data_IF_556019220468
#
_entry.id   IF_556019220468
#
_cell.length_a   1.000
_cell.length_b   1.000
_cell.length_c   1.000
_cell.angle_alpha   90.00
_cell.angle_beta   90.00
_cell.angle_gamma   90.00
#
_symmetry.space_group_name_H-M   'P 1'
#
loop_
_entity.id
_entity.type
_entity.pdbx_description
1 polymer ?
#
# COMPACT_ATOMS: atom_id res chain seq x y z
N UNK A 1 9.18 -0.45 28.56
CA UNK A 1 7.84 -1.00 29.02
C UNK A 1 7.66 -2.17 28.54
N UNK A 2 7.71 -3.27 29.27
CA UNK A 2 6.96 -4.95 29.22
C UNK A 2 5.38 -4.70 28.48
N UNK A 3 5.53 -4.40 27.40
CA UNK A 3 4.30 -4.22 26.91
C UNK A 3 3.91 -6.36 27.03
N UNK A 4 2.86 -7.14 27.25
CA UNK A 4 2.50 -8.01 27.43
C UNK A 4 1.88 -8.58 26.34
N UNK A 5 2.91 -9.59 25.90
CA UNK A 5 2.97 -9.94 24.98
C UNK A 5 2.03 -11.18 24.70
N UNK A 6 0.92 -11.73 25.68
CA UNK A 6 0.27 -12.76 26.17
C UNK A 6 -0.86 -12.57 24.78
N UNK A 7 -1.32 -11.80 24.55
CA UNK A 7 -2.75 -11.90 23.05
C UNK A 7 -2.09 -12.56 22.12
N UNK A 8 -0.22 -12.03 21.77
CA UNK A 8 0.16 -12.37 20.77
C UNK A 8 0.89 -13.88 20.67
N UNK A 9 0.76 -14.32 21.77
CA UNK A 9 1.16 -15.77 22.36
C UNK A 9 -0.37 -16.87 22.27
N UNK A 10 -1.52 -16.17 22.09
CA UNK A 10 -2.24 -17.08 21.94
C UNK A 10 -2.82 -16.99 20.70
N UNK A 11 -2.45 -15.86 19.51
CA UNK A 11 -2.31 -15.84 18.22
C UNK A 11 -1.66 -16.67 17.81
N UNK A 12 -0.24 -17.08 18.09
CA UNK A 12 0.60 -17.79 17.88
C UNK A 12 0.46 -19.55 17.88
N UNK A 13 -0.35 -19.35 19.21
CA UNK A 13 -0.96 -20.53 19.62
C UNK A 13 -2.34 -21.55 18.97
N UNK A 14 -2.67 -20.10 18.40
CA UNK A 14 -3.77 -20.98 17.40
C UNK A 14 -4.02 -21.34 15.40
N UNK A 15 -2.78 -20.16 15.25
CA UNK A 15 -2.13 -20.42 14.22
C UNK A 15 -1.26 -21.69 13.81
N UNK A 16 -0.82 -22.26 14.94
CA UNK A 16 0.17 -23.37 15.46
C UNK A 16 -1.00 -24.61 15.12
N UNK A 17 -2.31 -24.45 15.53
CA UNK A 17 -3.12 -25.35 15.60
C UNK A 17 -3.97 -25.55 14.65
N UNK A 18 -3.97 -24.41 13.49
CA UNK A 18 -4.73 -24.28 12.43
C UNK A 18 -3.35 -24.93 11.42
N UNK A 19 -2.24 -25.01 11.17
CA UNK A 19 -1.35 -25.33 10.41
C UNK A 19 -0.71 -26.93 11.06
N UNK A 20 -1.02 -27.53 12.42
CA UNK A 20 -1.48 -28.75 12.33
C UNK A 20 -2.18 -29.53 11.93
N UNK A 21 -3.71 -28.65 12.06
CA UNK A 21 -5.23 -29.51 11.38
C UNK A 21 -5.13 -29.06 9.60
N UNK A 22 -4.53 -28.25 9.45
CA UNK A 22 -4.47 -28.12 7.34
C UNK A 22 -3.52 -29.29 6.92
N UNK A 23 -2.67 -30.32 7.77
CA UNK A 23 -1.99 -31.43 7.49
C UNK A 23 -0.83 -30.95 6.13
N UNK A 24 -0.90 -31.66 5.07
CA UNK A 24 0.55 -31.89 3.81
C UNK A 24 0.22 -30.40 3.55
N UNK A 25 -0.83 -29.95 3.70
CA UNK A 25 -1.18 -28.31 2.40
C UNK A 25 0.16 -27.40 3.09
N UNK A 26 -0.23 -27.27 4.28
CA UNK A 26 0.77 -26.65 5.80
C UNK A 26 2.08 -26.86 5.44
N UNK A 27 2.13 -27.63 5.23
CA UNK A 27 3.77 -28.03 4.74
C UNK A 27 4.30 -27.53 3.40
N UNK A 28 3.60 -27.85 2.40
CA UNK A 28 3.73 -26.56 1.04
C UNK A 28 4.03 -25.41 1.56
N UNK A 29 2.77 -24.45 1.77
CA UNK A 29 3.14 -22.81 2.24
C UNK A 29 4.06 -22.93 3.46
N UNK A 30 3.87 -23.78 4.00
CA UNK A 30 4.90 -22.95 5.33
C UNK A 30 7.19 -22.82 4.80
N UNK A 31 6.87 -24.02 3.45
CA UNK A 31 7.99 -24.05 3.37
C UNK A 31 8.64 -23.41 1.99
N UNK A 32 7.64 -22.98 0.88
CA UNK A 32 7.79 -22.51 -0.41
C UNK A 32 7.55 -21.03 0.02
N UNK A 33 8.16 -20.22 -0.28
CA UNK A 33 7.92 -18.75 -0.22
C UNK A 33 6.71 -18.19 -1.38
N UNK A 34 7.61 -18.82 -2.91
CA UNK A 34 6.78 -18.53 -4.17
C UNK A 34 5.03 -18.55 -4.14
N UNK A 35 5.19 -19.89 -3.47
CA UNK A 35 3.61 -20.75 -3.41
C UNK A 35 3.30 -20.06 -2.44
N UNK A 36 3.89 -19.60 -1.02
CA UNK A 36 2.92 -18.77 0.12
C UNK A 36 2.25 -17.08 -0.84
N UNK A 37 3.31 -16.50 -1.38
CA UNK A 37 3.22 -15.05 -1.96
C UNK A 37 1.90 -15.74 -3.04
N UNK A 38 1.60 -16.79 -3.78
CA UNK A 38 1.02 -16.82 -5.01
C UNK A 38 -0.46 -17.05 -3.90
N UNK A 39 -0.16 -17.80 -3.34
CA UNK A 39 -1.63 -18.79 -2.18
C UNK A 39 -2.50 -17.29 -1.74
N UNK A 40 -1.59 -16.41 -1.02
CA UNK A 40 -2.01 -15.38 -0.52
C UNK A 40 -2.53 -14.47 -1.08
N UNK A 41 -2.01 -13.92 -1.88
CA UNK A 41 -1.87 -12.99 -3.15
C UNK A 41 -3.68 -13.47 -3.84
N UNK A 42 -3.40 -14.00 -4.38
CA UNK A 42 -4.44 -14.45 -5.22
C UNK A 42 -5.93 -14.50 -4.21
N UNK A 43 -5.38 -15.36 -3.16
CA UNK A 43 -6.78 -15.53 -1.81
C UNK A 43 -6.98 -14.03 -1.62
N UNK A 44 -6.11 -12.89 -0.89
CA UNK A 44 -6.55 -11.79 -1.28
C UNK A 44 -7.03 -10.73 -1.79
N UNK A 45 -6.82 -11.01 -3.27
CA UNK A 45 -7.19 -10.05 -4.72
C UNK A 45 -8.45 -10.78 -4.73
N UNK A 46 -9.21 -12.22 -4.55
CA UNK A 46 -10.17 -12.75 -4.88
C UNK A 46 -11.41 -12.67 -3.52
N UNK A 47 -10.97 -12.40 -2.35
CA UNK A 47 -11.50 -11.53 -1.26
C UNK A 47 -11.74 -9.65 -1.65
N UNK A 48 -10.72 -9.02 -2.28
CA UNK A 48 -10.82 -7.55 -2.54
C UNK A 48 -11.63 -7.51 -3.73
N UNK A 49 -11.89 -8.41 -4.90
CA UNK A 49 -13.04 -8.05 -5.94
C UNK A 49 -14.08 -8.36 -5.16
N UNK A 50 -14.07 -9.73 -4.57
CA UNK A 50 -15.69 -9.90 -3.78
C UNK A 50 -15.98 -8.82 -2.87
N UNK A 51 -15.32 -8.31 -2.33
CA UNK A 51 -16.01 -7.09 -1.70
C UNK A 51 -16.02 -5.78 -2.69
N UNK A 52 -15.56 -5.12 -3.57
CA UNK A 52 -15.55 -4.41 -4.52
C UNK A 52 -16.75 -4.56 -5.07
N UNK A 53 -17.24 -5.93 -5.75
CA UNK A 53 -18.15 -6.39 -6.02
C UNK A 53 -19.69 -5.93 -5.15
N UNK A 54 -19.79 -6.71 -4.04
CA UNK A 54 -20.64 -6.73 -3.68
C UNK A 54 -20.98 -4.92 -2.56
N UNK A 55 -19.87 -4.72 -2.05
CA UNK A 55 -20.40 -3.23 -0.49
C UNK A 55 -18.77 -2.10 -1.09
N UNK A 56 -18.95 -1.86 -2.16
CA UNK A 56 -17.79 -1.12 -2.29
C UNK A 56 -17.59 0.40 -2.08
N UNK A 57 -18.46 0.69 -1.36
CA UNK A 57 -18.49 2.18 -0.36
C UNK A 57 -17.95 1.27 1.23
N UNK A 58 -18.34 -0.01 1.71
CA UNK A 58 -17.94 -0.41 2.69
C UNK A 58 -16.14 -1.08 2.84
N UNK A 59 -16.28 -1.42 1.70
CA UNK A 59 -14.70 -1.89 1.30
C UNK A 59 -13.56 -0.61 1.25
N UNK A 60 -14.14 0.88 0.72
CA UNK A 60 -13.21 1.35 0.86
C UNK A 60 -13.89 2.13 2.03
N UNK A 61 -14.55 2.59 2.95
CA UNK A 61 -14.31 2.78 4.62
C UNK A 61 -13.91 1.85 5.12
N UNK A 62 -14.26 0.93 5.28
CA UNK A 62 -13.47 0.11 6.68
C UNK A 62 -12.40 -0.01 6.24
N UNK A 63 -11.92 -0.79 5.11
CA UNK A 63 -10.59 -0.72 4.43
C UNK A 63 -9.69 0.49 5.09
N UNK A 64 -10.24 1.48 4.52
CA UNK A 64 -9.40 2.50 4.81
C UNK A 64 -8.78 2.72 6.81
N UNK A 65 -9.90 2.70 7.03
CA UNK A 65 -9.87 2.96 8.44
C UNK A 65 -9.09 1.79 9.52
N UNK A 66 -8.87 0.82 9.49
CA UNK A 66 -8.71 -0.55 9.55
C UNK A 66 -7.10 -0.81 9.47
N UNK A 67 -6.88 -0.81 7.90
CA UNK A 67 -5.65 -1.45 7.07
C UNK A 67 -4.69 -0.26 6.65
N UNK A 68 -5.73 1.28 6.88
CA UNK A 68 -4.76 2.45 6.66
C UNK A 68 -3.56 2.58 7.68
N UNK A 69 -3.68 3.19 8.68
CA UNK A 69 -1.79 2.92 9.55
C UNK A 69 -1.12 1.93 9.31
N UNK A 70 -1.76 0.28 9.72
CA UNK A 70 -0.97 -0.78 9.40
C UNK A 70 -0.15 -0.24 7.94
N UNK A 71 -0.71 -0.03 6.65
CA UNK A 71 -0.10 0.04 5.75
C UNK A 71 0.40 0.90 5.64
N UNK A 72 0.71 1.66 5.89
CA UNK A 72 1.72 3.57 6.25
C UNK A 72 2.55 2.80 7.16
N UNK A 73 3.00 1.93 8.08
CA UNK A 73 3.88 1.89 8.25
C UNK A 73 4.73 0.66 7.89
N UNK A 74 3.97 -0.51 7.31
CA UNK A 74 4.74 -1.38 6.29
C UNK A 74 5.42 -0.69 5.26
N UNK A 75 4.89 0.65 4.61
CA UNK A 75 5.41 1.40 3.66
C UNK A 75 6.88 2.24 4.24
N UNK A 76 6.70 2.77 5.18
CA UNK A 76 7.85 3.28 5.97
C UNK A 76 8.94 2.29 5.98
N UNK A 77 8.48 1.25 6.77
CA UNK A 77 9.67 0.13 7.31
C UNK A 77 10.08 -0.62 5.78
N UNK A 78 9.10 -1.12 4.67
CA UNK A 78 9.90 -1.61 3.90
C UNK A 78 10.44 -1.08 2.74
N UNK A 79 10.26 0.38 2.42
CA UNK A 79 10.64 1.24 1.55
C UNK A 79 11.75 2.35 2.03
N UNK A 80 11.43 2.74 3.11
CA UNK A 80 12.19 3.43 3.87
C UNK A 80 13.59 2.92 5.39
N UNK A 81 12.84 2.86 5.74
CA UNK A 81 14.23 2.16 6.80
C UNK A 81 14.71 0.74 6.61
N UNK A 82 14.18 0.09 5.75
CA UNK A 82 14.90 -1.31 5.62
C UNK A 82 15.59 -1.48 3.56
N UNK A 83 15.91 -0.01 3.33
CA UNK A 83 16.55 0.60 2.54
C UNK A 83 17.75 1.25 2.83
N UNK A 84 17.54 1.76 4.11
CA UNK A 84 18.77 3.00 4.61
C UNK A 84 18.43 4.58 4.08
N UNK A 85 16.91 4.55 3.59
CA UNK A 85 16.90 5.73 3.45
C UNK A 85 16.37 6.59 4.47
N UNK A 86 15.79 6.19 5.77
CA UNK A 86 15.78 6.67 6.83
C UNK A 86 17.00 7.51 7.38
N UNK A 87 18.32 7.57 6.55
CA UNK A 87 19.07 8.31 7.22
C UNK A 87 19.54 9.55 6.00
N UNK A 88 18.81 9.46 5.21
CA UNK A 88 18.99 10.70 4.15
C UNK A 88 18.29 11.96 3.91
N UNK A 89 18.53 12.72 4.41
CA UNK A 89 18.38 14.12 4.56
C UNK A 89 17.53 14.67 3.32
N UNK A 90 17.91 14.30 1.70
CA UNK A 90 17.20 14.53 1.01
C UNK A 90 15.95 14.00 0.89
N UNK A 91 15.71 12.96 1.39
CA UNK A 91 14.24 12.18 1.24
C UNK A 91 13.18 12.93 2.70
N UNK A 92 13.65 13.12 3.23
CA UNK A 92 13.27 14.03 4.21
C UNK A 92 12.83 15.39 4.18
N UNK A 93 13.43 15.90 3.19
CA UNK A 93 13.39 17.83 2.44
C UNK A 93 12.17 17.47 1.65
N UNK A 94 12.58 16.46 0.69
CA UNK A 94 11.69 16.04 -0.23
C UNK A 94 10.32 15.75 0.04
N UNK A 95 9.87 15.00 0.79
CA UNK A 95 8.69 14.95 1.65
C UNK A 95 8.37 15.73 2.29
N UNK A 96 9.01 16.91 3.37
CA UNK A 96 8.67 17.90 3.65
C UNK A 96 7.97 18.97 2.64
N UNK A 97 8.67 19.30 1.53
CA UNK A 97 8.15 19.90 0.39
C UNK A 97 6.83 19.75 -0.26
N UNK A 98 6.94 18.41 0.35
CA UNK A 98 5.33 17.94 -0.47
C UNK A 98 3.88 17.81 0.82
N UNK A 99 4.78 17.61 1.80
CA UNK A 99 3.44 17.74 2.80
C UNK A 99 3.45 19.38 3.06
N UNK A 100 4.09 20.31 3.10
CA UNK A 100 4.20 21.76 3.60
C UNK A 100 3.54 22.04 1.75
N UNK A 101 4.05 21.88 0.85
CA UNK A 101 3.10 22.04 -0.51
C UNK A 101 1.74 22.22 -0.72
N UNK A 102 1.32 20.67 -0.10
CA UNK A 102 -0.08 19.99 -0.31
C UNK A 102 -1.31 21.21 0.39
N UNK A 103 -1.26 21.44 1.34
CA UNK A 103 -1.98 22.09 2.07
C UNK A 103 -1.98 24.44 1.69
N UNK A 104 -0.97 23.80 1.11
CA UNK A 104 -0.71 25.41 0.23
C UNK A 104 -1.32 25.42 -1.55
N UNK A 105 -1.88 24.04 -1.85
CA UNK A 105 -3.05 24.33 -3.25
C UNK A 105 -1.96 23.76 -4.03
N UNK A 106 -0.73 22.99 -3.77
CA UNK A 106 0.24 22.71 -4.86
C UNK A 106 0.05 21.17 -4.71
N UNK A 107 -0.48 20.58 -3.94
CA UNK A 107 -0.85 18.82 -4.55
C UNK A 107 -0.56 17.81 -4.81
N UNK A 108 -0.41 17.20 -5.83
CA UNK A 108 0.29 16.64 -5.92
C UNK A 108 1.93 17.36 -7.48
N UNK A 109 1.50 18.73 -7.46
CA UNK A 109 3.01 19.35 -8.42
C UNK A 109 3.54 19.78 -6.99
N UNK A 110 3.68 19.89 -5.40
CA UNK A 110 4.56 19.47 -4.16
C UNK A 110 5.61 18.02 -4.30
N UNK A 111 4.70 17.34 -4.62
CA UNK A 111 4.64 16.15 -4.11
C UNK A 111 6.10 15.48 -5.52
N UNK A 112 5.83 16.05 -6.83
CA UNK A 112 7.30 16.31 -7.78
C UNK A 112 8.36 16.63 -7.65
N UNK A 113 7.89 17.73 -7.03
CA UNK A 113 8.86 18.90 -6.65
C UNK A 113 9.63 18.24 -5.53
N UNK A 114 9.06 17.77 -4.48
CA UNK A 114 9.69 17.09 -3.50
C UNK A 114 10.29 15.65 -3.73
N UNK A 115 10.40 14.63 -4.74
CA UNK A 115 10.41 13.47 -5.50
C UNK A 115 11.73 14.19 -6.48
N UNK A 116 11.88 15.71 -6.71
CA UNK A 116 12.63 16.14 -7.86
C UNK A 116 14.32 16.37 -6.50
N UNK A 117 13.90 16.91 -5.55
CA UNK A 117 14.47 17.51 -4.53
C UNK A 117 15.29 16.34 -4.05
N UNK A 118 15.08 14.95 -3.48
CA UNK A 118 15.20 13.49 -3.33
C UNK A 118 16.03 13.39 -3.97
N UNK A 119 16.00 12.99 -5.94
CA UNK A 119 16.75 12.96 -6.92
C UNK A 119 17.85 13.66 -7.00
N UNK A 120 17.82 14.88 -6.82
CA UNK A 120 19.16 16.14 -6.95
C UNK A 120 20.38 15.45 -6.13
N UNK A 121 20.02 15.08 -5.32
CA UNK A 121 21.22 14.32 -4.34
C UNK A 121 20.98 13.06 -4.25
N UNK A 122 20.61 11.95 -5.53
CA UNK A 122 20.78 10.76 -5.23
C UNK A 122 22.45 10.20 -5.54
N UNK A 123 22.51 8.91 -5.49
CA UNK A 123 23.67 8.33 -5.62
C UNK A 123 24.12 7.71 -6.85
N UNK A 124 23.85 8.69 -7.93
CA UNK A 124 24.06 8.10 -9.18
C UNK A 124 24.71 9.01 -10.25
N UNK A 125 25.06 8.27 -11.38
CA UNK A 125 25.68 9.41 -12.52
C UNK A 125 24.67 10.41 -12.89
N UNK A 126 25.20 11.98 -13.71
CA UNK A 126 24.66 12.59 -13.64
C UNK A 126 23.70 12.52 -14.44
N UNK A 127 23.79 11.19 -15.89
CA UNK A 127 23.27 11.23 -16.90
C UNK A 127 21.88 10.79 -16.24
N UNK A 128 21.95 9.69 -15.57
CA UNK A 128 20.33 8.82 -14.53
C UNK A 128 20.02 9.94 -14.01
N UNK A 129 20.35 11.13 -12.86
CA UNK A 129 19.73 12.45 -12.16
C UNK A 129 19.22 13.12 -12.89
N UNK A 130 19.95 13.36 -14.58
CA UNK A 130 19.00 14.41 -15.27
C UNK A 130 17.77 13.24 -16.30
N UNK A 131 18.09 12.49 -16.46
CA UNK A 131 16.71 11.60 -17.06
C UNK A 131 15.83 11.47 -16.03
N UNK A 132 15.96 11.61 -14.83
CA UNK A 132 14.44 11.49 -14.39
C UNK A 132 14.52 12.54 -13.45
N UNK A 133 15.31 13.87 -13.34
CA UNK A 133 14.78 14.64 -13.39
C UNK A 133 13.90 15.70 -14.81
N UNK A 134 13.99 15.08 -16.28
CA UNK A 134 13.50 15.51 -17.17
C UNK A 134 12.13 14.64 -17.28
N UNK A 135 12.11 13.37 -16.89
CA UNK A 135 10.61 12.98 -16.74
C UNK A 135 9.47 13.57 -15.27
N UNK A 136 10.46 13.55 -14.00
CA UNK A 136 10.08 14.53 -13.22
C UNK A 136 9.31 15.76 -13.71
N UNK A 137 10.35 16.59 -14.64
CA UNK A 137 9.54 18.09 -14.98
C UNK A 137 8.60 17.86 -15.86
N UNK A 138 8.52 17.02 -17.12
CA UNK A 138 7.75 16.47 -17.77
C UNK A 138 6.25 16.53 -16.60
N UNK A 139 6.23 15.30 -15.59
CA UNK A 139 5.09 15.09 -14.99
C UNK A 139 4.28 16.41 -14.27
N UNK A 140 5.27 17.41 -13.81
CA UNK A 140 5.15 18.71 -12.99
C UNK A 140 4.58 19.54 -13.80
N UNK A 141 5.09 19.60 -15.50
CA UNK A 141 4.02 20.12 -16.39
C UNK A 141 2.79 19.97 -16.70
N UNK A 142 2.61 18.46 -16.79
CA UNK A 142 1.57 17.90 -17.27
C UNK A 142 0.60 18.14 -15.68
N UNK A 143 0.93 17.93 -14.53
CA UNK A 143 0.23 18.20 -13.04
C UNK A 143 -0.06 19.48 -13.19
N UNK A 144 0.73 20.85 -13.88
CA UNK A 144 0.48 22.20 -14.02
C UNK A 144 -0.76 22.41 -14.58
N UNK A 145 -0.75 21.87 -15.96
CA UNK A 145 -1.79 22.23 -17.34
C UNK A 145 -3.19 21.22 -16.99
N UNK A 146 -2.86 20.37 -16.55
CA UNK A 146 -4.48 19.56 -15.81
C UNK A 146 -4.40 19.46 -14.36
N UNK A 147 -4.65 19.92 -13.75
CA UNK A 147 -4.09 20.07 -12.30
C UNK A 147 -5.62 19.35 -11.70
N UNK A 148 -6.47 19.29 -11.79
CA UNK A 148 -7.48 18.57 -11.17
C UNK A 148 -7.71 17.13 -12.28
N UNK A 149 -7.53 17.09 -13.17
CA UNK A 149 -7.15 15.57 -13.57
C UNK A 149 -6.09 14.91 -13.20
N UNK A 150 -5.16 15.39 -12.78
CA UNK A 150 -3.75 15.14 -12.37
C UNK A 150 -3.56 14.55 -11.19
N UNK A 151 -4.28 15.22 -10.61
CA UNK A 151 -4.78 14.48 -9.12
C UNK A 151 -5.83 13.21 -8.53
N UNK A 152 -6.71 13.45 -9.86
CA UNK A 152 -7.72 12.51 -9.77
C UNK A 152 -6.76 10.91 -10.48
N UNK A 153 -5.69 11.44 -11.57
CA UNK A 153 -5.01 10.06 -12.35
C UNK A 153 -4.10 9.68 -11.06
N UNK A 154 -3.79 10.56 -10.48
CA UNK A 154 -2.87 10.58 -9.30
C UNK A 154 -3.40 9.83 -8.33
N UNK A 155 -4.39 9.90 -7.88
CA UNK A 155 -5.54 8.96 -6.92
C UNK A 155 -5.57 7.92 -7.46
N UNK A 156 -5.86 7.38 -8.26
CA UNK A 156 -6.16 6.48 -8.71
C UNK A 156 -4.92 5.41 -9.55
N UNK A 157 -3.43 5.98 -9.72
CA UNK A 157 -2.51 5.24 -10.57
C UNK A 157 -1.80 5.21 -8.97
N UNK A 158 -1.98 6.03 -7.53
CA UNK A 158 -1.65 5.60 -6.37
C UNK A 158 -1.65 4.10 -5.76
N UNK A 159 -3.00 3.54 -6.36
CA UNK A 159 -3.02 2.24 -5.87
C UNK A 159 -2.28 1.01 -7.00
N UNK A 160 -2.04 1.40 -7.54
CA UNK A 160 -1.07 0.93 -8.70
C UNK A 160 0.16 0.80 -8.45
N UNK A 161 1.09 1.86 -7.58
CA UNK A 161 2.57 1.75 -7.37
C UNK A 161 2.76 0.63 -6.21
N UNK A 162 2.19 -0.13 -5.44
CA UNK A 162 1.62 -1.22 -4.65
C UNK A 162 2.56 -2.06 -5.59
N UNK A 163 1.79 -2.87 -6.20
CA UNK A 163 1.74 -3.32 -7.81
C UNK A 163 3.22 -3.57 -7.96
N UNK A 164 3.62 -1.90 -8.55
CA UNK A 164 4.89 -1.94 -9.03
C UNK A 164 6.15 -2.01 -8.38
N UNK A 165 5.59 -1.40 -6.97
CA UNK A 165 7.25 -2.22 -5.91
C UNK A 165 7.07 -3.37 -5.73
N UNK A 166 6.22 -4.53 -5.38
CA UNK A 166 5.69 -5.90 -5.78
C UNK A 166 6.53 -6.38 -6.57
N UNK A 167 6.52 -6.02 -8.04
CA UNK A 167 6.91 -6.81 -9.35
C UNK A 167 8.52 -6.11 -9.44
N UNK A 168 9.25 -5.29 -9.02
CA UNK A 168 10.38 -4.39 -8.73
C UNK A 168 11.25 -5.72 -7.48
N UNK A 169 10.65 -6.47 -6.52
CA UNK A 169 11.04 -6.88 -5.26
C UNK A 169 10.81 -8.31 -5.93
N UNK A 170 9.85 -8.87 -6.76
CA UNK A 170 10.00 -10.14 -7.13
C UNK A 170 10.65 -10.49 -8.59
N UNK A 171 11.20 -9.49 -9.37
CA UNK A 171 11.89 -9.16 -10.44
C UNK A 171 13.02 -10.42 -10.58
N UNK A 172 13.64 -10.89 -9.30
CA UNK A 172 14.52 -12.14 -9.14
C UNK A 172 13.87 -13.21 -8.86
N UNK A 173 12.77 -13.18 -8.32
CA UNK A 173 12.11 -14.81 -8.36
C UNK A 173 11.76 -15.07 -9.49
N UNK A 174 11.62 -16.73 -9.90
CA UNK A 174 10.73 -17.26 -11.28
C UNK A 174 9.34 -17.88 -10.47
N UNK A 175 8.46 -18.25 -11.53
CA UNK A 175 7.42 -18.96 -11.06
C UNK A 175 6.36 -18.51 -10.59
N UNK A 176 5.55 -19.38 -9.64
CA UNK A 176 4.15 -18.55 -9.41
C UNK A 176 4.21 -17.87 -8.51
N UNK A 177 4.57 -17.21 -8.34
CA UNK A 177 5.42 -15.29 -7.51
C UNK A 177 4.43 -14.68 -8.82
N UNK A 178 4.42 -14.54 -9.66
CA UNK A 178 3.59 -13.62 -10.61
C UNK A 178 2.47 -13.92 -10.77
N UNK A 179 1.66 -14.91 -9.89
CA UNK A 179 0.45 -14.85 -10.66
C UNK A 179 -0.72 -14.17 -10.03
N UNK A 180 -0.62 -13.32 -8.40
CA UNK A 180 -0.67 -12.16 -8.19
C UNK A 180 -1.21 -11.12 -9.25
N UNK A 181 -0.12 -10.91 -10.13
CA UNK A 181 -0.02 -10.18 -10.43
C UNK A 181 -1.14 -9.81 -11.89
N UNK A 182 -0.76 -11.31 -12.42
CA UNK A 182 -2.06 -12.13 -13.09
C UNK A 182 -3.21 -11.53 -13.31
N UNK A 183 -3.73 -12.21 -11.97
CA UNK A 183 -4.67 -12.51 -11.43
C UNK A 183 -5.62 -10.91 -11.12
N UNK A 184 -4.75 -10.28 -10.82
CA UNK A 184 -4.46 -8.50 -10.37
C UNK A 184 -5.76 -7.91 -12.03
N UNK A 185 -4.59 -8.56 -13.02
CA UNK A 185 -5.22 -7.50 -14.48
C UNK A 185 -6.42 -8.74 -14.82
N UNK A 186 -6.85 -9.82 -14.83
CA UNK A 186 -7.57 -10.31 -15.36
C UNK A 186 -8.92 -9.80 -14.20
N UNK A 187 -8.79 -10.03 -13.23
CA UNK A 187 -10.47 -9.02 -12.07
C UNK A 187 -10.25 -7.45 -12.86
N UNK A 188 -9.42 -6.54 -12.66
CA UNK A 188 -9.08 -5.62 -13.14
C UNK A 188 -9.98 -5.30 -14.66
N UNK A 189 -9.63 -6.08 -15.53
CA UNK A 189 -10.23 -5.93 -16.92
C UNK A 189 -11.59 -6.68 -16.67
N UNK A 190 -11.83 -7.41 -15.94
CA UNK A 190 -13.80 -7.60 -15.28
C UNK A 190 -14.23 -6.48 -15.04
N UNK A 191 -13.71 -5.65 -13.86
CA UNK A 191 -14.25 -4.73 -12.88
C UNK A 191 -14.18 -3.20 -14.04
N UNK A 192 -13.93 -3.05 -14.81
CA UNK A 192 -13.74 -2.27 -16.00
C UNK A 192 -14.88 -2.63 -17.61
N UNK A 193 -14.76 -3.77 -18.08
CA UNK A 193 -15.65 -4.27 -18.87
C UNK A 193 -16.94 -4.40 -18.45
N UNK A 194 -17.70 -4.78 -19.90
CA UNK A 194 -19.01 -4.35 -19.36
C UNK A 194 -19.61 -5.61 -18.55
N UNK A 195 -19.33 -6.69 -18.22
CA UNK A 195 -19.88 -7.47 -17.17
C UNK A 195 -19.93 -6.94 -15.90
N UNK A 196 -19.55 -5.71 -15.69
CA UNK A 196 -19.28 -5.28 -14.28
C UNK A 196 -20.54 -5.15 -13.69
N UNK A 197 -21.16 -3.77 -14.41
CA UNK A 197 -22.49 -2.99 -13.89
C UNK A 197 -23.39 -4.40 -14.00
N UNK A 198 -23.68 -5.42 -14.79
CA UNK A 198 -24.68 -6.52 -14.89
C UNK A 198 -24.01 -7.43 -13.22
N UNK A 199 -23.18 -7.61 -12.90
CA UNK A 199 -22.44 -8.36 -11.43
C UNK A 199 -22.70 -7.29 -10.00
N UNK A 200 -22.02 -5.95 -10.08
CA UNK A 200 -22.74 -4.84 -8.84
C UNK A 200 -24.58 -4.72 -9.45
N UNK A 201 -24.99 -4.88 -10.00
CA UNK A 201 -26.40 -4.61 -10.27
C UNK A 201 -26.69 -6.00 -9.26
N UNK A 202 -26.55 -7.34 -9.85
CA UNK A 202 -26.92 -8.53 -9.16
C UNK A 202 -26.58 -8.83 -7.76
N UNK A 203 -25.34 -8.32 -7.53
CA UNK A 203 -24.81 -8.41 -5.89
C UNK A 203 -25.82 -7.34 -4.82
N UNK A 204 -26.43 -6.50 -5.34
CA UNK A 204 -27.16 -5.21 -4.81
C UNK A 204 -25.50 -4.04 -4.28
N UNK A 205 -24.60 -4.07 -4.73
CA UNK A 205 -23.29 -3.08 -4.41
C UNK A 205 -23.89 -1.47 -4.86
N UNK A 206 -24.38 -1.61 -5.44
CA UNK A 206 -25.18 0.09 -6.19
C UNK A 206 -26.01 0.53 -4.88
N UNK A 207 -26.97 -0.35 -3.77
CA UNK A 207 -27.96 0.12 -2.68
C UNK A 207 -26.81 0.43 -1.02
N UNK A 208 -25.49 -0.69 -1.23
CA UNK A 208 -25.14 -1.34 -0.41
C UNK A 208 -24.12 -0.34 0.45
N UNK A 209 -24.04 0.59 0.84
CA UNK A 209 -23.34 1.53 1.63
C UNK A 209 -23.25 2.30 2.83
N UNK A 210 -22.55 2.57 3.79
CA UNK A 210 -22.64 3.61 4.87
C UNK A 210 -22.90 4.91 4.27
N UNK A 211 -23.63 5.46 5.54
CA UNK A 211 -23.84 7.21 5.30
C UNK A 211 -22.88 7.76 4.72
N UNK A 212 -22.79 8.47 4.06
CA UNK A 212 -21.87 9.67 3.33
C UNK A 212 -20.55 8.99 2.20
N UNK A 213 -20.84 7.20 2.19
CA UNK A 213 -19.80 6.34 0.90
C UNK A 213 -20.98 6.32 0.37
N UNK A 214 -22.28 6.72 -0.02
CA UNK A 214 -22.78 5.88 -1.09
C UNK A 214 -22.20 6.14 -2.51
N UNK A 215 -22.94 5.59 -3.50
CA UNK A 215 -22.02 5.68 -4.74
C UNK A 215 -22.16 6.95 -5.43
N UNK A 216 -23.28 7.92 -5.21
CA UNK A 216 -23.11 9.06 -5.82
C UNK A 216 -22.00 9.63 -5.53
N UNK A 217 -21.68 9.89 -3.83
CA UNK A 217 -21.08 10.75 -2.91
C UNK A 217 -19.65 10.10 -3.73
N UNK A 218 -19.38 9.20 -3.78
CA UNK A 218 -17.77 8.39 -4.12
C UNK A 218 -17.81 8.27 -5.86
N UNK A 219 -18.44 8.62 -6.74
CA UNK A 219 -18.72 8.57 -8.11
C UNK A 219 -18.04 10.13 -8.24
N UNK A 220 -18.91 11.19 -7.39
CA UNK A 220 -18.68 12.56 -7.09
C UNK A 220 -17.31 12.63 -6.95
N UNK A 221 -16.38 12.05 -6.31
CA UNK A 221 -14.68 12.31 -5.29
C UNK A 221 -14.11 11.54 -6.48
N UNK A 222 -14.33 10.38 -6.93
CA UNK A 222 -13.20 9.64 -7.88
C UNK A 222 -13.37 9.36 -9.00
N UNK A 223 -14.81 9.72 -9.88
CA UNK A 223 -15.26 9.94 -11.01
C UNK A 223 -15.93 11.13 -11.41
N UNK A 224 -15.57 12.13 -11.10
CA UNK A 224 -16.60 13.59 -11.29
C UNK A 224 -16.79 13.65 -12.75
N UNK A 225 -16.03 14.03 -13.74
CA UNK A 225 -15.86 13.87 -15.18
C UNK A 225 -15.97 12.75 -16.24
N UNK A 226 -16.54 12.04 -16.07
CA UNK A 226 -16.78 10.44 -16.81
C UNK A 226 -18.37 10.31 -16.89
N UNK A 227 -18.86 9.49 -18.24
CA UNK A 227 -20.00 9.14 -18.12
C UNK A 227 -20.29 8.22 -17.16
N UNK A 228 -21.93 7.99 -16.60
CA UNK A 228 -22.46 7.07 -15.73
C UNK A 228 -22.10 6.04 -15.55
N UNK A 229 -21.84 5.65 -16.70
CA UNK A 229 -21.57 3.90 -16.64
C UNK A 229 -20.24 3.40 -16.22
N UNK A 230 -18.75 4.16 -16.65
CA UNK A 230 -17.90 4.21 -16.45
C UNK A 230 -17.20 4.86 -15.18
N UNK A 231 -18.07 5.66 -14.59
CA UNK A 231 -17.93 6.43 -13.59
C UNK A 231 -18.18 5.45 -12.33
N UNK A 232 -19.32 4.19 -12.35
CA UNK A 232 -19.46 3.23 -11.57
C UNK A 232 -18.29 1.91 -11.35
N UNK A 233 -18.00 1.70 -13.00
CA UNK A 233 -16.93 0.83 -12.92
C UNK A 233 -15.47 1.33 -12.16
N UNK A 234 -15.05 2.95 -12.10
CA UNK A 234 -14.43 3.39 -11.61
C UNK A 234 -14.24 2.91 -10.04
N UNK A 235 -15.43 3.49 -9.40
CA UNK A 235 -15.53 3.32 -8.64
C UNK A 235 -15.28 2.01 -7.71
N UNK A 236 -15.51 1.06 -8.35
CA UNK A 236 -15.61 -0.47 -8.27
C UNK A 236 -14.29 -1.03 -8.19
N UNK A 237 -13.76 -0.57 -9.36
CA UNK A 237 -11.73 -1.10 -10.00
C UNK A 237 -11.04 -0.44 -8.33
N UNK A 238 -11.42 1.21 -8.05
CA UNK A 238 -10.86 1.95 -7.06
C UNK A 238 -11.10 1.36 -5.72
N UNK A 239 -11.89 0.79 -4.93
CA UNK A 239 -12.46 0.04 -4.16
C UNK A 239 -11.56 -1.47 -4.14
N UNK A 240 -11.64 -2.23 -5.18
CA UNK A 240 -10.36 -3.47 -5.60
C UNK A 240 -9.27 -3.04 -5.51
N UNK A 241 -8.63 -1.43 -6.23
CA UNK A 241 -7.34 -1.64 -5.96
C UNK A 241 -6.78 -1.34 -5.49
N UNK A 242 -7.61 0.10 -4.43
CA UNK A 242 -6.94 0.17 -2.99
C UNK A 242 -6.95 -1.14 -2.11
N UNK A 243 -7.86 -2.06 -1.80
CA UNK A 243 -7.44 -3.31 -1.07
C UNK A 243 -6.68 -4.20 -1.91
N UNK A 244 -6.34 -3.92 -3.10
CA UNK A 244 -4.83 -5.10 -3.87
C UNK A 244 -3.45 -4.66 -3.18
N UNK A 245 -3.59 -2.70 -2.90
CA UNK A 245 -3.08 -1.76 -2.32
C UNK A 245 -2.77 -2.27 -1.04
N UNK A 246 -3.23 -2.61 -0.07
CA UNK A 246 -3.18 -3.32 0.86
C UNK A 246 -2.70 -4.65 0.74
N UNK A 247 -3.14 -5.84 0.22
CA UNK A 247 -3.08 -7.12 0.38
C UNK A 247 -1.43 -7.22 -0.17
N UNK A 248 -0.82 -6.29 -1.01
CA UNK A 248 0.36 -6.38 -1.29
C UNK A 248 1.71 -5.59 0.12
N UNK A 249 1.05 -4.62 0.50
CA UNK A 249 2.00 -3.65 1.42
C UNK A 249 2.13 -4.72 2.93
N UNK A 250 0.64 -5.28 3.07
CA UNK A 250 0.21 -6.17 4.59
C UNK A 250 0.56 -7.63 4.27
N UNK A 251 1.22 -8.11 2.92
CA UNK A 251 1.12 -9.13 3.06
C UNK A 251 2.02 -9.81 1.85
N UNK A 252 2.49 -9.59 0.63
CA UNK A 252 3.29 -9.82 -0.19
C UNK A 252 4.73 -9.19 0.14
N UNK A 253 4.77 -7.63 -0.24
CA UNK A 253 6.05 -7.27 0.25
C UNK A 253 7.04 -7.34 1.21
N UNK A 254 6.07 -7.91 2.96
CA UNK A 254 6.73 -8.48 3.80
C UNK A 254 6.92 -9.78 3.98
N UNK A 255 6.78 -10.86 2.81
CA UNK A 255 6.79 -11.98 2.60
C UNK A 255 8.09 -12.08 1.71
N UNK A 256 8.16 -11.02 0.95
CA UNK A 256 8.92 -11.30 -0.38
C UNK A 256 10.70 -10.82 0.45
N UNK A 257 10.42 -9.81 1.47
CA UNK A 257 11.08 -9.01 1.70
C UNK A 257 11.86 -9.42 3.26
N UNK A 258 11.37 -11.22 3.62
CA UNK A 258 12.16 -11.82 4.60
C UNK A 258 13.20 -12.20 4.61
N UNK A 259 14.09 -12.16 5.59
CA UNK A 259 15.64 -13.00 5.40
C UNK A 259 15.40 -14.73 5.31
N UNK A 260 14.49 -15.10 6.50
CA UNK A 260 13.91 -16.64 6.61
C UNK A 260 12.70 -17.19 5.72
N UNK A 261 13.00 -18.23 5.31
CA UNK A 261 11.97 -19.10 4.12
C UNK A 261 10.89 -19.69 5.03
N UNK A 262 11.23 -19.60 6.41
CA UNK A 262 10.18 -20.02 7.31
C UNK A 262 9.12 -18.68 7.69
N UNK A 263 8.13 -18.97 7.73
CA UNK A 263 6.86 -17.77 8.31
C UNK A 263 7.23 -17.32 10.18
N UNK A 264 7.59 -15.94 10.28
CA UNK A 264 7.85 -15.52 11.93
C UNK A 264 6.30 -15.42 12.08
N UNK A 265 6.12 -16.10 13.55
CA UNK A 265 5.35 -15.85 14.47
C UNK A 265 5.17 -14.19 14.55
N UNK A 266 3.76 -14.27 15.27
CA UNK A 266 2.83 -13.02 15.88
C UNK A 266 4.01 -12.44 16.68
N UNK A 267 4.32 -12.82 17.25
CA UNK A 267 5.64 -12.41 18.46
C UNK A 267 7.07 -12.25 17.48
N UNK A 268 7.81 -12.61 16.87
CA UNK A 268 8.57 -12.25 16.12
C UNK A 268 8.44 -11.06 15.48
N UNK A 269 7.41 -11.55 14.81
CA UNK A 269 6.78 -9.82 13.69
C UNK A 269 6.40 -8.81 14.42
N UNK A 270 6.19 -8.52 15.90
CA UNK A 270 6.11 -7.74 16.65
C UNK A 270 7.83 -7.35 17.49
N UNK A 271 8.39 -7.98 17.53
CA UNK A 271 9.53 -7.58 17.96
C UNK A 271 10.37 -7.46 16.48
N UNK A 272 10.45 -7.82 15.71
CA UNK A 272 11.16 -6.85 13.97
C UNK A 272 10.52 -5.95 13.99
N UNK A 273 9.41 -5.54 14.20
CA UNK A 273 8.69 -4.20 14.08
C UNK A 273 9.14 -3.07 15.13
N UNK A 274 9.22 -3.23 16.17
CA UNK A 274 10.03 -2.45 17.10
C UNK A 274 11.35 -2.43 17.09
N UNK A 275 12.25 -3.68 16.65
CA UNK A 275 13.27 -2.84 16.61
C UNK A 275 14.03 -1.87 15.24
N UNK A 276 12.93 -2.31 14.38
CA UNK A 276 13.12 -1.59 13.39
C UNK A 276 12.62 0.38 13.04
N UNK A 277 11.48 0.41 14.14
CA UNK A 277 10.82 1.70 14.07
C UNK A 277 11.03 2.51 15.40
N UNK A 278 11.79 1.86 16.39
CA UNK A 278 11.29 2.53 17.88
C UNK A 278 10.44 1.79 18.66
N UNK A 279 9.93 1.38 19.67
CA UNK A 279 8.68 1.12 20.31
C UNK A 279 7.75 2.26 20.63
N UNK A 280 8.62 3.86 20.76
CA UNK A 280 7.88 4.94 20.45
C UNK A 280 7.04 5.03 19.22
N UNK A 281 7.77 4.95 17.68
CA UNK A 281 6.84 5.01 16.98
C UNK A 281 5.91 3.73 16.59
N UNK A 282 5.97 2.60 16.83
CA UNK A 282 4.96 1.61 16.92
C UNK A 282 4.20 2.23 17.70
N UNK A 283 4.19 2.55 19.15
CA UNK A 283 3.12 3.23 19.97
C UNK A 283 2.22 4.25 19.56
N UNK A 284 2.48 4.71 18.86
CA UNK A 284 2.29 6.12 17.81
C UNK A 284 1.71 5.60 16.97
N UNK A 285 1.47 4.38 15.97
CA UNK A 285 0.81 3.78 15.14
C UNK A 285 -0.46 3.06 15.48
N UNK A 286 0.22 2.22 16.79
CA UNK A 286 -0.90 1.55 17.70
C UNK A 286 -1.88 2.49 17.81
N UNK A 287 -2.01 3.68 18.89
CA UNK A 287 -2.48 3.96 19.04
C UNK A 287 -3.64 5.10 17.45
N UNK A 288 -2.91 5.53 16.34
CA UNK A 288 -3.88 5.92 15.74
C UNK A 288 -4.70 4.76 14.69
N UNK A 289 -4.31 3.39 14.60
CA UNK A 289 -5.29 2.96 15.08
C UNK A 289 -6.33 2.41 15.45
N UNK A 290 -6.35 2.55 16.40
CA UNK A 290 -7.41 2.46 17.47
C UNK A 290 -7.81 3.70 17.44
N UNK A 291 -7.75 5.18 17.14
CA UNK A 291 -8.08 6.32 17.18
C UNK A 291 -9.02 6.25 16.25
N UNK A 292 -8.51 5.88 14.74
CA UNK A 292 -9.61 6.35 13.71
C UNK A 292 -10.20 4.92 13.78
N UNK A 293 -10.23 4.16 14.24
CA UNK A 293 -10.90 2.38 14.21
C UNK A 293 -12.16 2.87 15.14
N UNK A 294 -11.51 3.78 16.11
CA UNK A 294 -12.86 4.55 17.28
C UNK A 294 -13.80 5.31 16.67
N UNK A 295 -13.17 6.24 15.73
CA UNK A 295 -14.51 6.91 15.26
C UNK A 295 -15.06 6.50 14.37
N UNK A 296 -13.96 5.32 13.41
CA UNK A 296 -14.94 4.93 11.81
C UNK A 296 -16.29 3.97 12.75
N UNK A 297 -16.38 3.44 13.72
CA UNK A 297 -17.81 3.16 14.31
C UNK A 297 -18.93 3.93 15.21
N UNK A 298 -18.22 5.14 14.98
CA UNK A 298 -19.68 6.51 14.64
C UNK A 298 -19.93 6.69 13.53
N UNK A 299 -18.65 7.10 12.56
CA UNK A 299 -18.52 8.43 11.48
C UNK A 299 -17.45 7.42 10.82
N UNK A 300 -17.78 6.36 9.94
CA UNK A 300 -17.16 6.19 8.62
C UNK A 300 -16.17 6.98 7.96
N UNK A 301 -17.64 7.80 7.40
CA UNK A 301 -17.07 8.29 6.21
C UNK A 301 -15.73 10.23 6.91
N UNK A 302 -16.59 10.06 8.00
CA UNK A 302 -15.50 11.15 8.58
C UNK A 302 -14.00 11.13 9.43
N UNK A 303 -14.06 9.80 9.72
CA UNK A 303 -12.64 8.83 10.06
C UNK A 303 -12.03 8.67 8.84
N UNK A 304 -12.31 8.14 7.86
CA UNK A 304 -11.89 7.83 6.31
C UNK A 304 -11.40 9.55 5.62
N UNK A 305 -12.14 10.08 5.72
CA UNK A 305 -11.19 11.86 5.15
C UNK A 305 -10.38 12.02 6.26
N UNK A 306 -10.17 12.35 7.30
CA UNK A 306 -9.19 12.79 8.28
C UNK A 306 -7.90 11.36 7.79
N UNK A 307 -8.27 10.32 8.49
CA UNK A 307 -7.20 9.31 8.01
C UNK A 307 -7.00 9.41 6.11
N UNK A 308 -7.59 9.71 5.10
CA UNK A 308 -7.03 10.42 3.94
C UNK A 308 -5.78 11.52 3.77
N UNK A 309 -6.33 12.49 4.75
CA UNK A 309 -5.85 13.91 5.01
C UNK A 309 -4.59 13.80 5.82
N UNK A 310 -4.26 12.90 6.61
CA UNK A 310 -2.91 12.68 7.57
C UNK A 310 -2.02 11.32 6.73
N UNK A 311 -2.87 10.74 5.95
CA UNK A 311 -2.37 9.58 4.97
C UNK A 311 -1.42 9.95 4.11
N UNK A 312 -2.26 11.45 3.17
CA UNK A 312 -1.46 12.27 2.00
C UNK A 312 -0.01 11.74 1.81
N UNK A 313 0.44 12.27 2.64
CA UNK A 313 2.10 12.22 2.96
C UNK A 313 2.65 11.09 2.08
N UNK A 314 2.30 9.30 2.07
CA UNK A 314 2.43 8.22 1.91
C UNK A 314 2.45 8.25 0.82
N UNK A 315 1.65 8.25 -0.17
CA UNK A 315 2.08 8.81 -1.77
C UNK A 315 2.69 9.43 -2.28
N UNK A 316 3.45 10.41 -1.62
CA UNK A 316 4.44 11.29 -1.89
C UNK A 316 5.77 10.56 -1.65
N UNK A 317 6.24 9.93 -0.56
CA UNK A 317 7.23 8.83 -0.19
C UNK A 317 7.24 7.97 -0.99
N UNK A 318 6.33 7.54 -1.56
CA UNK A 318 6.37 6.24 -2.33
C UNK A 318 7.01 6.94 -3.96
N UNK A 319 6.56 8.03 -4.28
CA UNK A 319 7.04 8.50 -5.68
C UNK A 319 8.14 9.00 -5.58
N UNK A 320 8.62 10.05 -4.31
CA UNK A 320 10.02 9.69 -3.95
C UNK A 320 10.75 8.49 -3.59
N UNK A 321 10.64 7.52 -3.18
CA UNK A 321 10.94 6.40 -3.27
C UNK A 321 11.31 5.61 -4.74
N UNK A 322 9.79 6.02 -5.71
CA UNK A 322 10.45 5.27 -6.54
C UNK A 322 11.22 5.94 -7.52
N UNK A 323 11.08 7.64 -7.62
CA UNK A 323 11.48 8.40 -8.40
C UNK A 323 13.89 7.92 -8.08
N UNK A 324 13.85 7.78 -6.79
CA UNK A 324 15.57 7.23 -6.20
C UNK A 324 15.59 6.10 -6.54
N UNK A 325 14.98 5.25 -6.65
CA UNK A 325 15.14 3.59 -7.44
C UNK A 325 15.38 3.94 -8.61
N UNK A 326 15.22 4.75 -9.67
CA UNK A 326 15.15 5.08 -10.31
C UNK A 326 16.06 5.48 -10.97
N UNK A 327 16.67 6.34 -10.30
CA UNK A 327 17.95 6.95 -10.33
C UNK A 327 19.27 5.84 -9.82
N UNK A 328 18.98 5.51 -8.80
CA UNK A 328 20.44 4.97 -7.86
C UNK A 328 20.13 3.12 -8.44
N UNK A 329 18.54 2.69 -8.79
CA UNK A 329 18.61 1.51 -8.63
C UNK A 329 18.16 1.10 -7.48
N UNK A 330 17.02 -0.17 -6.98
CA UNK A 330 16.64 -0.55 -6.58
C UNK A 330 17.66 -0.86 -5.10
N UNK A 331 18.06 -0.56 -4.35
CA UNK A 331 18.79 -0.80 -2.96
C UNK A 331 18.60 -2.12 -2.61
N UNK A 332 19.37 -2.92 -2.45
CA UNK A 332 19.17 -4.52 -1.41
C UNK A 332 18.81 -3.99 -0.28
N UNK A 333 17.90 -4.33 0.37
CA UNK A 333 18.22 -4.42 1.67
C UNK A 333 18.91 -5.16 2.53
N UNK A 334 19.36 -4.20 3.44
CA UNK A 334 20.47 -4.50 4.03
C UNK A 334 21.00 -6.58 4.20
N UNK A 335 21.48 -7.25 3.30
CA UNK A 335 21.34 -8.18 4.03
C UNK A 335 22.14 -8.00 5.31
N UNK A 336 21.17 -8.81 6.34
CA UNK A 336 21.61 -8.76 7.55
C UNK A 336 22.95 -9.36 7.66
N UNK A 337 24.05 -9.29 7.51
CA UNK A 337 25.13 -9.40 7.94
C UNK A 337 24.89 -9.31 9.43
N UNK A 338 25.48 -10.79 9.98
CA UNK A 338 24.98 -10.91 11.38
C UNK A 338 25.56 -9.43 11.99
N UNK A 339 25.02 -8.89 12.75
CA UNK A 339 25.29 -7.68 13.97
C UNK A 339 26.64 -8.58 14.25
N UNK A 340 27.70 -8.28 14.05
CA UNK A 340 28.87 -8.46 14.85
C UNK A 340 28.49 -8.12 16.10
N UNK A 341 27.79 -9.08 17.15
CA UNK A 341 28.12 -9.15 18.03
C UNK A 341 29.47 -8.72 19.15
N UNK A 342 30.31 -7.52 19.23
CA UNK A 342 31.42 -7.96 19.67
C UNK A 342 31.08 -8.40 21.11
N UNK A 343 31.95 -9.58 21.14
CA UNK A 343 32.09 -10.12 22.33
C UNK A 343 32.70 -9.56 23.58
#
# INVERSE_FOLDING_TARGET
>A
MSVTLAPLGALDTARRALFRASGPLARWLLVDRESRVATFGCVGLVVAFALALACPGWAIGVGTVVLGVPHVVSDVRYLVVRRGLARRASLYAGVLVAVVGTPLGFGLRAAVVGAAVAVAFARASVARRAGVLFGLSLAFALAWVYRGLAELAYLHAHNLIALGFFALFARRMRGAVWLPLAFFVVLAAFLLGPYALPALTWTGALTRAPVGLDLTTLVSQLAPTVDSSWAVRGVAFFAFAQAAHYVVWLRLVPELERPSPRPRSFRQSWRAIVRELSPYAVAFFVLGTVVFVGWGLRDLAGARIAYLQSAFFHGYLELAVLALFAAEGSPQPPIDAPARVAA
#
